data_IF_048855366751
#
_entry.id   IF_048855366751
#
_cell.length_a   1.000
_cell.length_b   1.000
_cell.length_c   1.000
_cell.angle_alpha   90.00
_cell.angle_beta   90.00
_cell.angle_gamma   90.00
#
_symmetry.space_group_name_H-M   'P 1'
#
loop_
_entity.id
_entity.type
_entity.pdbx_description
1 polymer ?
2 polymer ?
3 water ?
#
# COMPACT_ATOMS: atom_id res chain seq x y z
N UNK A 7 12.10 21.20 -5.93
CA UNK A 7 12.32 22.57 -6.28
C UNK A 7 11.02 23.22 -6.53
N UNK A 8 10.87 24.39 -5.96
CA UNK A 8 9.66 25.19 -6.13
C UNK A 8 9.41 25.61 -7.58
N UNK A 9 10.49 25.83 -8.34
CA UNK A 9 10.34 26.27 -9.73
C UNK A 9 9.77 25.15 -10.61
N UNK A 10 10.28 23.94 -10.43
CA UNK A 10 9.80 22.79 -11.19
C UNK A 10 8.31 22.56 -10.97
N UNK A 11 7.86 22.72 -9.73
CA UNK A 11 6.45 22.54 -9.40
C UNK A 11 5.57 23.67 -9.92
N UNK A 12 6.13 24.88 -9.96
CA UNK A 12 5.42 26.02 -10.52
C UNK A 12 5.14 25.80 -12.01
N UNK A 13 6.11 25.23 -12.71
CA UNK A 13 5.95 24.91 -14.12
C UNK A 13 4.90 23.81 -14.32
N UNK A 14 4.93 22.81 -13.44
CA UNK A 14 3.96 21.71 -13.49
C UNK A 14 2.54 22.24 -13.34
N UNK A 15 2.34 23.11 -12.36
CA UNK A 15 1.04 23.71 -12.09
C UNK A 15 0.55 24.53 -13.30
N UNK A 16 1.46 25.29 -13.91
CA UNK A 16 1.11 26.11 -15.08
C UNK A 16 0.61 25.25 -16.25
N UNK A 17 1.33 24.17 -16.54
CA UNK A 17 0.94 23.28 -17.62
C UNK A 17 -0.41 22.66 -17.34
N UNK A 18 -0.63 22.27 -16.08
CA UNK A 18 -1.88 21.66 -15.66
C UNK A 18 -3.06 22.64 -15.70
N UNK A 19 -2.76 23.95 -15.64
CA UNK A 19 -3.82 24.96 -15.65
C UNK A 19 -4.40 25.29 -17.03
N UNK A 20 -3.66 24.95 -18.08
CA UNK A 20 -4.18 25.11 -19.44
C UNK A 20 -5.43 24.27 -19.61
N UNK A 21 -6.57 24.92 -19.91
CA UNK A 21 -7.88 24.27 -19.91
C UNK A 21 -8.14 23.39 -21.14
N UNK A 22 -7.69 23.83 -22.31
CA UNK A 22 -8.06 23.18 -23.57
C UNK A 22 -7.33 21.86 -23.88
N UNK A 23 -6.42 21.46 -23.01
CA UNK A 23 -5.73 20.17 -23.17
C UNK A 23 -6.66 19.01 -22.79
N UNK A 24 -6.41 17.84 -23.36
CA UNK A 24 -7.16 16.64 -22.96
C UNK A 24 -6.39 15.79 -21.95
N UNK A 25 -7.03 14.78 -21.41
CA UNK A 25 -6.39 13.93 -20.39
C UNK A 25 -5.03 13.44 -20.84
N UNK A 26 -4.92 13.03 -22.11
CA UNK A 26 -3.69 12.45 -22.64
C UNK A 26 -2.55 13.45 -22.72
N UNK A 27 -2.82 14.59 -23.34
CA UNK A 27 -1.84 15.67 -23.48
C UNK A 27 -1.34 16.10 -22.11
N UNK A 28 -2.28 16.46 -21.25
CA UNK A 28 -2.04 16.81 -19.85
C UNK A 28 -0.92 15.94 -19.28
N UNK A 29 -1.22 14.65 -19.18
CA UNK A 29 -0.30 13.66 -18.62
C UNK A 29 1.06 13.60 -19.31
N UNK A 30 1.07 13.61 -20.65
CA UNK A 30 2.32 13.53 -21.37
C UNK A 30 3.27 14.63 -20.88
N UNK A 31 2.78 15.86 -20.88
CA UNK A 31 3.56 17.02 -20.45
C UNK A 31 4.06 16.91 -19.02
N UNK A 32 3.14 16.60 -18.10
CA UNK A 32 3.48 16.54 -16.68
C UNK A 32 4.51 15.45 -16.42
N UNK A 33 4.31 14.30 -17.03
CA UNK A 33 5.19 13.14 -16.83
C UNK A 33 6.56 13.38 -17.45
N UNK A 34 6.58 14.01 -18.63
CA UNK A 34 7.84 14.39 -19.24
C UNK A 34 8.59 15.34 -18.32
N UNK A 35 7.87 16.29 -17.75
CA UNK A 35 8.45 17.29 -16.86
C UNK A 35 9.03 16.63 -15.61
N UNK A 36 8.20 15.80 -14.96
CA UNK A 36 8.63 15.02 -13.81
C UNK A 36 9.90 14.22 -14.10
N UNK A 37 9.95 13.59 -15.28
CA UNK A 37 11.13 12.80 -15.68
C UNK A 37 12.35 13.68 -15.95
N UNK A 38 12.14 14.85 -16.53
CA UNK A 38 13.24 15.76 -16.87
C UNK A 38 12.88 17.19 -16.50
N UNK A 39 13.21 17.60 -15.27
CA UNK A 39 12.90 18.93 -14.73
C UNK A 39 13.60 20.07 -15.47
N UNK A 40 14.67 19.75 -16.20
CA UNK A 40 15.43 20.75 -16.93
C UNK A 40 14.66 21.31 -18.12
N UNK A 41 13.79 20.47 -18.70
CA UNK A 41 12.99 20.83 -19.87
C UNK A 41 11.71 21.60 -19.51
N UNK A 42 11.56 21.94 -18.23
CA UNK A 42 10.35 22.58 -17.71
C UNK A 42 9.80 23.74 -18.56
N UNK A 43 10.64 24.70 -18.92
CA UNK A 43 10.17 25.89 -19.64
C UNK A 43 9.72 25.59 -21.06
N UNK A 44 10.47 24.72 -21.74
CA UNK A 44 10.15 24.37 -23.12
C UNK A 44 8.83 23.63 -23.23
N UNK A 45 8.63 22.69 -22.32
CA UNK A 45 7.39 21.92 -22.23
C UNK A 45 6.20 22.85 -21.99
N UNK A 46 6.44 23.94 -21.28
CA UNK A 46 5.39 24.92 -21.01
C UNK A 46 4.95 25.63 -22.28
N UNK A 47 5.92 26.03 -23.11
CA UNK A 47 5.61 26.71 -24.35
C UNK A 47 4.81 25.82 -25.30
N UNK A 48 5.33 24.62 -25.56
CA UNK A 48 4.68 23.68 -26.46
C UNK A 48 3.23 23.39 -26.06
N UNK A 49 2.97 23.32 -24.76
CA UNK A 49 1.61 23.12 -24.26
C UNK A 49 0.76 24.38 -24.46
N UNK A 50 1.40 25.54 -24.35
CA UNK A 50 0.76 26.81 -24.63
C UNK A 50 0.32 26.86 -26.09
N UNK A 51 1.22 26.46 -26.98
CA UNK A 51 0.92 26.40 -28.41
C UNK A 51 -0.27 25.47 -28.63
N UNK A 52 -0.20 24.31 -28.00
CA UNK A 52 -1.23 23.28 -28.14
C UNK A 52 -2.57 23.74 -27.57
N UNK A 53 -2.53 24.41 -26.42
CA UNK A 53 -3.73 24.86 -25.72
C UNK A 53 -4.59 25.83 -26.54
N UNK A 54 -3.94 26.75 -27.24
CA UNK A 54 -4.66 27.73 -28.05
C UNK A 54 -5.02 27.20 -29.44
N UNK A 55 -4.20 26.29 -29.95
CA UNK A 55 -4.52 25.63 -31.21
C UNK A 55 -5.74 24.75 -31.02
N UNK A 56 -6.04 24.48 -29.75
CA UNK A 56 -7.20 23.68 -29.38
C UNK A 56 -8.26 24.58 -28.75
N UNK A 57 -8.28 25.84 -29.17
CA UNK A 57 -9.25 26.78 -28.65
C UNK A 57 -10.65 26.42 -29.11
N UNK A 58 -11.62 26.38 -28.18
CA UNK A 58 -13.01 26.23 -28.62
C UNK A 58 -13.68 27.56 -28.89
N UNK B 7 18.42 -13.41 8.44
CA UNK B 7 19.27 -14.52 8.89
C UNK B 7 18.50 -15.84 8.98
N UNK B 8 19.05 -16.87 8.38
CA UNK B 8 18.48 -18.22 8.43
C UNK B 8 18.34 -18.73 9.87
N UNK B 9 19.28 -18.37 10.73
CA UNK B 9 19.25 -18.80 12.12
C UNK B 9 17.99 -18.27 12.82
N UNK B 10 17.84 -16.94 12.79
CA UNK B 10 16.71 -16.27 13.42
C UNK B 10 15.37 -16.75 12.89
N UNK B 11 15.28 -16.96 11.58
CA UNK B 11 14.03 -17.43 11.00
C UNK B 11 13.69 -18.83 11.48
N UNK B 12 14.71 -19.68 11.58
CA UNK B 12 14.52 -21.05 12.08
C UNK B 12 13.94 -21.04 13.48
N UNK B 13 14.53 -20.23 14.36
CA UNK B 13 14.02 -20.08 15.71
C UNK B 13 12.55 -19.63 15.70
N UNK B 14 12.24 -18.68 14.81
CA UNK B 14 10.88 -18.14 14.70
C UNK B 14 9.89 -19.22 14.28
N UNK B 15 10.32 -20.07 13.36
CA UNK B 15 9.51 -21.18 12.89
C UNK B 15 9.26 -22.21 14.00
N UNK B 16 10.32 -22.57 14.74
CA UNK B 16 10.17 -23.49 15.87
C UNK B 16 9.14 -23.00 16.88
N UNK B 17 9.24 -21.73 17.26
CA UNK B 17 8.29 -21.14 18.21
C UNK B 17 6.87 -21.14 17.65
N UNK B 18 6.75 -20.75 16.38
CA UNK B 18 5.45 -20.68 15.71
C UNK B 18 4.73 -22.03 15.69
N UNK B 19 5.49 -23.11 15.59
CA UNK B 19 4.89 -24.44 15.47
C UNK B 19 4.54 -25.08 16.82
N UNK B 20 4.95 -24.46 17.92
CA UNK B 20 4.52 -24.93 19.25
C UNK B 20 3.00 -24.94 19.36
N UNK B 21 2.43 -26.12 19.64
CA UNK B 21 0.98 -26.38 19.60
C UNK B 21 0.18 -25.79 20.75
N UNK B 22 0.78 -25.65 21.93
CA UNK B 22 0.01 -25.21 23.10
C UNK B 22 0.07 -23.71 23.40
N UNK B 23 0.71 -22.94 22.54
CA UNK B 23 0.75 -21.49 22.71
C UNK B 23 -0.54 -20.84 22.20
N UNK B 24 -0.99 -19.78 22.86
CA UNK B 24 -2.15 -19.04 22.34
C UNK B 24 -1.71 -17.87 21.45
N UNK B 25 -2.67 -17.25 20.78
CA UNK B 25 -2.35 -16.21 19.81
C UNK B 25 -1.49 -15.11 20.42
N UNK B 26 -1.72 -14.79 21.70
CA UNK B 26 -1.01 -13.69 22.37
C UNK B 26 0.43 -14.04 22.72
N UNK B 27 0.64 -15.23 23.27
CA UNK B 27 1.99 -15.71 23.55
C UNK B 27 2.74 -15.86 22.23
N UNK B 28 2.04 -16.36 21.22
CA UNK B 28 2.58 -16.55 19.89
C UNK B 28 3.22 -15.25 19.41
N UNK B 29 2.41 -14.22 19.31
CA UNK B 29 2.84 -12.90 18.86
C UNK B 29 3.95 -12.31 19.74
N UNK B 30 3.73 -12.35 21.05
CA UNK B 30 4.71 -11.80 21.98
C UNK B 30 6.10 -12.38 21.72
N UNK B 31 6.18 -13.70 21.58
CA UNK B 31 7.46 -14.34 21.34
C UNK B 31 8.06 -13.94 19.99
N UNK B 32 7.28 -14.11 18.91
CA UNK B 32 7.76 -13.77 17.57
C UNK B 32 8.19 -12.31 17.48
N UNK B 33 7.41 -11.42 18.08
CA UNK B 33 7.68 -9.99 17.99
C UNK B 33 8.93 -9.60 18.79
N UNK B 34 9.15 -10.27 19.92
CA UNK B 34 10.35 -10.04 20.71
C UNK B 34 11.57 -10.50 19.92
N UNK B 35 11.39 -11.61 19.21
CA UNK B 35 12.45 -12.19 18.39
C UNK B 35 12.86 -11.22 17.28
N UNK B 36 11.87 -10.69 16.57
CA UNK B 36 12.11 -9.69 15.54
C UNK B 36 12.79 -8.45 16.11
N UNK B 37 12.38 -8.05 17.31
CA UNK B 37 12.90 -6.86 17.95
C UNK B 37 14.39 -6.99 18.27
N UNK B 38 14.78 -8.16 18.75
CA UNK B 38 16.17 -8.42 19.16
C UNK B 38 16.51 -9.88 18.89
N UNK B 39 16.83 -10.19 17.63
CA UNK B 39 17.14 -11.57 17.19
C UNK B 39 18.28 -12.20 17.97
N UNK B 40 19.05 -11.40 18.72
CA UNK B 40 20.13 -11.95 19.52
C UNK B 40 19.55 -12.70 20.73
N UNK B 41 18.24 -12.60 20.91
CA UNK B 41 17.54 -13.26 22.01
C UNK B 41 16.78 -14.49 21.55
N UNK B 42 16.93 -14.82 20.27
CA UNK B 42 16.25 -15.96 19.65
C UNK B 42 16.31 -17.24 20.48
N UNK B 43 17.52 -17.66 20.85
CA UNK B 43 17.69 -18.91 21.58
C UNK B 43 16.95 -18.92 22.91
N UNK B 44 17.15 -17.88 23.70
CA UNK B 44 16.49 -17.77 25.00
C UNK B 44 14.97 -17.72 24.83
N UNK B 45 14.52 -16.99 23.82
CA UNK B 45 13.10 -16.91 23.51
C UNK B 45 12.50 -18.27 23.19
N UNK B 46 13.26 -19.10 22.46
CA UNK B 46 12.79 -20.44 22.13
C UNK B 46 12.73 -21.35 23.36
N UNK B 47 13.78 -21.35 24.17
CA UNK B 47 13.77 -22.16 25.39
C UNK B 47 12.63 -21.73 26.32
N UNK B 48 12.42 -20.42 26.43
CA UNK B 48 11.32 -19.89 27.23
C UNK B 48 9.99 -20.40 26.66
N UNK B 49 9.85 -20.26 25.35
CA UNK B 49 8.64 -20.71 24.65
C UNK B 49 8.43 -22.23 24.78
N UNK B 50 9.51 -22.99 24.71
CA UNK B 50 9.40 -24.44 24.82
C UNK B 50 9.00 -24.85 26.24
N UNK B 51 9.66 -24.26 27.25
CA UNK B 51 9.33 -24.49 28.65
C UNK B 51 7.85 -24.16 28.92
N UNK B 52 7.38 -23.08 28.32
CA UNK B 52 5.99 -22.66 28.46
C UNK B 52 5.05 -23.64 27.77
N UNK B 53 5.34 -23.97 26.51
CA UNK B 53 4.50 -24.87 25.74
C UNK B 53 4.25 -26.20 26.44
N UNK B 54 5.31 -26.76 27.03
CA UNK B 54 5.19 -28.02 27.78
C UNK B 54 4.38 -27.85 29.06
N UNK B 55 4.49 -26.69 29.69
CA UNK B 55 3.74 -26.43 30.91
C UNK B 55 2.24 -26.34 30.63
N UNK B 56 1.90 -25.89 29.43
CA UNK B 56 0.51 -25.65 29.06
C UNK B 56 -0.09 -26.83 28.30
N UNK B 57 0.46 -28.02 28.50
CA UNK B 57 -0.05 -29.21 27.85
C UNK B 57 -1.31 -29.73 28.55
N UNK B 58 -2.25 -30.28 27.77
CA UNK B 58 -3.44 -30.94 28.36
C UNK B 58 -3.09 -32.29 28.99
N UNK C 6 13.79 -14.95 -4.51
CA UNK C 6 13.99 -15.93 -3.45
C UNK C 6 12.70 -16.13 -2.65
N UNK C 7 12.73 -17.02 -1.66
CA UNK C 7 11.57 -17.27 -0.82
C UNK C 7 11.53 -16.30 0.37
N UNK C 8 10.38 -15.68 0.61
CA UNK C 8 10.24 -14.76 1.74
C UNK C 8 10.12 -15.55 3.04
N UNK C 9 11.06 -15.33 3.95
CA UNK C 9 11.09 -16.04 5.23
C UNK C 9 9.87 -15.71 6.10
N UNK C 10 9.42 -16.69 6.86
CA UNK C 10 8.25 -16.55 7.74
C UNK C 10 8.30 -15.33 8.65
N UNK C 11 9.46 -15.08 9.26
CA UNK C 11 9.58 -13.97 10.20
C UNK C 11 9.49 -12.63 9.47
N UNK C 12 9.90 -12.62 8.20
CA UNK C 12 9.78 -11.40 7.41
C UNK C 12 8.35 -11.19 6.90
N UNK C 13 7.67 -12.27 6.53
CA UNK C 13 6.26 -12.15 6.15
C UNK C 13 5.46 -11.68 7.35
N UNK C 14 5.72 -12.29 8.51
CA UNK C 14 4.99 -11.94 9.72
C UNK C 14 5.16 -10.45 10.05
N UNK C 15 6.40 -10.00 10.11
CA UNK C 15 6.68 -8.60 10.43
C UNK C 15 6.02 -7.63 9.44
N UNK C 16 6.17 -7.90 8.14
CA UNK C 16 5.73 -6.96 7.11
C UNK C 16 4.20 -6.93 6.92
N UNK C 17 3.52 -7.97 7.37
CA UNK C 17 2.07 -8.06 7.18
C UNK C 17 1.30 -7.65 8.42
N UNK C 18 2.02 -7.45 9.53
CA UNK C 18 1.39 -7.11 10.81
C UNK C 18 0.88 -5.67 10.87
N UNK C 19 -0.21 -5.45 11.59
CA UNK C 19 -0.90 -4.19 11.61
C UNK C 19 0.04 -3.04 11.77
N UNK C 20 -0.04 -2.15 10.82
CA UNK C 20 0.78 -0.93 10.85
C UNK C 20 0.28 0.09 9.85
N UNK C 21 0.74 1.35 9.96
CA UNK C 21 0.42 2.35 8.93
C UNK C 21 1.16 2.04 7.64
N UNK C 22 0.43 1.93 6.54
CA UNK C 22 1.01 1.66 5.23
C UNK C 22 0.49 2.64 4.19
N UNK C 23 1.36 3.08 3.31
CA UNK C 23 0.93 3.99 2.24
C UNK C 23 -0.14 3.32 1.39
N UNK C 24 -1.29 3.98 1.28
CA UNK C 24 -2.45 3.45 0.59
C UNK C 24 -3.02 4.52 -0.35
N UNK C 25 -3.35 4.15 -1.58
CA UNK C 25 -3.89 5.12 -2.53
C UNK C 25 -5.40 5.26 -2.37
N UNK C 26 -5.85 6.48 -2.06
CA UNK C 26 -7.27 6.70 -1.78
C UNK C 26 -7.95 7.67 -2.75
N UNK C 27 -9.09 7.24 -3.28
CA UNK C 27 -9.97 8.09 -4.08
C UNK C 27 -10.24 9.40 -3.33
N UNK C 28 -10.09 10.53 -4.02
CA UNK C 28 -10.38 11.82 -3.39
C UNK C 28 -11.89 11.97 -3.18
N UNK C 29 -12.66 11.51 -4.17
CA UNK C 29 -14.13 11.48 -4.10
C UNK C 29 -14.62 10.76 -2.84
N UNK C 30 -13.91 9.70 -2.47
CA UNK C 30 -14.20 8.94 -1.26
C UNK C 30 -13.96 9.77 0.01
N UNK C 31 -13.03 10.72 -0.06
CA UNK C 31 -12.70 11.55 1.08
C UNK C 31 -13.45 12.88 1.06
N UNK C 32 -13.82 13.30 -0.14
CA UNK C 32 -14.66 14.49 -0.33
C UNK C 32 -15.94 14.09 -1.06
N UNK C 33 -16.84 13.37 -0.38
CA UNK C 33 -18.08 12.83 -0.95
C UNK C 33 -19.01 13.92 -1.48
N UNK C 34 -18.83 15.14 -0.98
CA UNK C 34 -19.75 16.23 -1.25
C UNK C 34 -19.33 17.08 -2.45
N UNK C 35 -18.24 16.71 -3.11
CA UNK C 35 -17.73 17.53 -4.21
C UNK C 35 -17.59 16.78 -5.52
N UNK C 36 -18.54 15.91 -5.82
CA UNK C 36 -18.45 15.16 -7.06
C UNK C 36 -19.09 15.92 -8.22
N UNK C 37 -19.15 17.24 -8.09
CA UNK C 37 -19.39 18.11 -9.24
C UNK C 37 -18.03 18.31 -9.90
N UNK C 38 -17.04 18.48 -9.03
CA UNK C 38 -15.63 18.61 -9.37
C UNK C 38 -15.00 17.39 -10.02
N UNK C 39 -13.89 17.60 -10.71
CA UNK C 39 -13.00 16.55 -11.16
C UNK C 39 -11.58 16.85 -10.68
N UNK C 40 -10.91 15.86 -10.12
CA UNK C 40 -9.60 16.09 -9.53
C UNK C 40 -8.46 15.44 -10.30
N UNK C 41 -7.37 16.17 -10.41
CA UNK C 41 -6.13 15.63 -10.95
C UNK C 41 -5.00 15.93 -9.97
N UNK C 42 -4.39 14.86 -9.43
CA UNK C 42 -4.81 13.47 -9.65
C UNK C 42 -6.11 13.14 -8.92
N UNK C 43 -6.74 12.03 -9.25
CA UNK C 43 -8.00 11.64 -8.62
C UNK C 43 -7.83 10.89 -7.30
N UNK C 44 -6.63 10.36 -7.06
CA UNK C 44 -6.34 9.68 -5.81
C UNK C 44 -5.11 10.29 -5.16
N UNK C 45 -4.95 10.04 -3.87
CA UNK C 45 -3.79 10.54 -3.14
C UNK C 45 -3.18 9.46 -2.24
N UNK C 46 -1.85 9.50 -2.03
CA UNK C 46 -1.14 8.54 -1.16
C UNK C 46 -1.27 8.89 0.32
N UNK C 47 -1.96 8.06 1.08
CA UNK C 47 -2.21 8.32 2.49
C UNK C 47 -1.79 7.17 3.39
N UNK C 48 -1.06 7.49 4.46
CA UNK C 48 -0.73 6.50 5.50
C UNK C 48 -2.00 6.00 6.20
N UNK C 49 -2.27 4.70 6.07
CA UNK C 49 -3.48 4.11 6.64
C UNK C 49 -3.21 2.77 7.30
N UNK C 50 -4.00 2.45 8.33
CA UNK C 50 -3.90 1.15 8.98
C UNK C 50 -4.17 0.01 8.00
N UNK C 51 -3.29 -0.98 8.01
CA UNK C 51 -3.43 -2.16 7.18
C UNK C 51 -2.71 -3.34 7.82
N UNK C 52 -2.96 -4.54 7.31
CA UNK C 52 -2.35 -5.74 7.83
C UNK C 52 -3.27 -6.57 8.71
N UNK C 53 -2.69 -7.58 9.36
CA UNK C 53 -3.46 -8.54 10.15
C UNK C 53 -3.07 -8.50 11.62
N UNK C 54 -3.92 -9.07 12.46
CA UNK C 54 -3.64 -9.17 13.89
C UNK C 54 -3.42 -10.62 14.33
N UNK C 55 -3.80 -11.56 13.47
CA UNK C 55 -3.58 -12.98 13.75
C UNK C 55 -4.17 -13.42 15.08
N UNK C 56 -5.19 -12.68 15.50
CA UNK C 56 -5.98 -13.01 16.68
C UNK C 56 -7.42 -12.62 16.40
N UNK C 57 -8.29 -13.62 16.30
CA UNK C 57 -9.69 -13.39 15.96
C UNK C 57 -10.43 -12.43 16.89
N UNK C 58 -9.89 -12.23 18.09
CA UNK C 58 -10.50 -11.32 19.06
C UNK C 58 -9.99 -9.90 18.95
N UNK C 59 -9.09 -9.65 17.99
CA UNK C 59 -8.49 -8.34 17.83
C UNK C 59 -8.65 -7.80 16.41
N UNK C 60 -8.61 -6.48 16.28
CA UNK C 60 -8.70 -5.83 14.97
C UNK C 60 -7.69 -4.68 14.88
N UNK C 61 -7.27 -4.38 13.66
CA UNK C 61 -6.30 -3.32 13.42
C UNK C 61 -7.02 -1.95 13.36
N UNK C 62 -6.81 -1.13 14.37
CA UNK C 62 -7.41 0.21 14.39
C UNK C 62 -6.37 1.32 14.53
N UNK C 63 -6.67 2.51 13.96
CA UNK C 63 -5.83 3.69 14.23
C UNK C 63 -5.96 4.15 15.67
N UNK C 64 -4.84 4.45 16.33
CA UNK C 64 -4.86 4.95 17.70
C UNK C 64 -4.34 6.39 17.76
N UNK C 65 -3.75 6.85 16.66
CA UNK C 65 -3.29 8.23 16.53
C UNK C 65 -3.51 8.73 15.10
N UNK C 66 -4.14 9.89 14.94
CA UNK C 66 -4.46 10.41 13.62
C UNK C 66 -4.08 11.87 13.44
N UNK C 67 -3.68 12.22 12.22
CA UNK C 67 -3.25 13.56 11.86
C UNK C 67 -3.81 13.88 10.48
N UNK C 68 -3.68 15.13 10.08
CA UNK C 68 -4.08 15.52 8.73
C UNK C 68 -2.86 15.85 7.87
N UNK C 69 -2.96 15.62 6.57
CA UNK C 69 -1.90 16.04 5.66
C UNK C 69 -2.47 16.85 4.51
N UNK C 70 -1.71 17.85 4.05
CA UNK C 70 -2.21 18.78 3.05
C UNK C 70 -1.53 18.57 1.71
N UNK C 71 -2.31 18.49 0.64
CA UNK C 71 -1.73 18.34 -0.70
C UNK C 71 -2.22 19.38 -1.68
N UNK C 72 -1.38 19.64 -2.69
CA UNK C 72 -1.75 20.49 -3.81
C UNK C 72 -2.48 19.66 -4.85
N UNK C 73 -3.75 19.95 -5.05
CA UNK C 73 -4.57 19.22 -6.00
C UNK C 73 -5.19 20.15 -7.03
N UNK C 74 -5.28 19.66 -8.26
CA UNK C 74 -5.93 20.41 -9.33
C UNK C 74 -7.45 20.20 -9.29
N UNK C 75 -8.17 21.26 -8.99
CA UNK C 75 -9.62 21.20 -8.86
C UNK C 75 -10.28 21.71 -10.13
N UNK C 76 -10.86 20.79 -10.90
CA UNK C 76 -11.39 21.16 -12.21
C UNK C 76 -12.92 21.17 -12.21
N UNK C 77 -13.48 22.35 -12.41
CA UNK C 77 -14.90 22.51 -12.71
C UNK C 77 -15.05 22.50 -14.22
N UNK C 78 -15.50 21.36 -14.77
CA UNK C 78 -15.48 21.10 -16.21
C UNK C 78 -16.13 22.21 -17.03
N UNK C 79 -15.42 22.71 -18.03
CA UNK C 79 -15.95 23.70 -18.97
C UNK C 79 -16.23 25.07 -18.33
N UNK C 80 -16.04 25.16 -17.03
CA UNK C 80 -16.22 26.42 -16.32
C UNK C 80 -15.15 26.63 -15.25
N UNK C 81 -13.89 26.36 -15.60
CA UNK C 81 -12.79 26.67 -14.70
C UNK C 81 -11.94 25.51 -14.25
N UNK C 82 -10.74 25.83 -13.77
CA UNK C 82 -9.90 24.93 -13.02
C UNK C 82 -8.83 25.66 -12.26
N UNK C 83 -8.50 25.24 -11.06
CA UNK C 83 -7.52 25.97 -10.27
C UNK C 83 -6.86 25.04 -9.24
N UNK C 84 -5.61 25.33 -8.89
CA UNK C 84 -4.90 24.54 -7.90
C UNK C 84 -5.31 24.93 -6.48
N UNK C 85 -5.80 23.96 -5.72
CA UNK C 85 -6.24 24.22 -4.36
C UNK C 85 -5.60 23.26 -3.39
N UNK C 86 -5.37 23.71 -2.16
CA UNK C 86 -4.85 22.84 -1.13
C UNK C 86 -6.00 22.03 -0.51
N UNK C 87 -5.81 20.72 -0.38
CA UNK C 87 -6.84 19.84 0.15
C UNK C 87 -6.30 19.01 1.32
N UNK C 88 -7.09 18.86 2.38
CA UNK C 88 -6.65 18.10 3.54
C UNK C 88 -7.23 16.68 3.60
N UNK C 89 -6.39 15.74 4.04
CA UNK C 89 -6.78 14.34 4.16
C UNK C 89 -6.40 13.77 5.51
N UNK C 90 -7.19 12.80 5.97
CA UNK C 90 -6.95 12.11 7.23
C UNK C 90 -5.89 11.02 7.08
N UNK C 91 -4.92 11.02 8.00
CA UNK C 91 -3.85 10.02 7.99
C UNK C 91 -3.74 9.24 9.30
N UNK C 92 -3.27 8.00 9.22
CA UNK C 92 -3.07 7.17 10.41
C UNK C 92 -1.59 7.13 10.82
N UNK C 93 -1.29 7.66 11.99
CA UNK C 93 0.10 7.69 12.49
C UNK C 93 0.47 6.43 13.28
N UNK C 94 -0.50 5.90 14.02
CA UNK C 94 -0.29 4.67 14.78
C UNK C 94 -1.46 3.71 14.62
N UNK C 95 -1.15 2.43 14.49
CA UNK C 95 -2.16 1.38 14.36
C UNK C 95 -1.87 0.29 15.38
N UNK C 96 -2.89 -0.09 16.14
CA UNK C 96 -2.72 -1.18 17.10
C UNK C 96 -3.78 -2.24 16.92
N UNK C 97 -3.43 -3.48 17.25
CA UNK C 97 -4.41 -4.56 17.32
C UNK C 97 -5.21 -4.45 18.61
N UNK C 98 -6.52 -4.24 18.48
CA UNK C 98 -7.37 -4.10 19.66
C UNK C 98 -8.67 -4.89 19.60
N UNK C 99 -9.25 -5.15 20.78
CA UNK C 99 -10.44 -5.99 20.89
C UNK C 99 -11.63 -5.37 20.16
N UNK C 100 -12.45 -6.20 19.52
CA UNK C 100 -13.67 -5.70 18.87
C UNK C 100 -14.86 -5.81 19.82
N UNK D 7 3.16 21.00 3.32
CA UNK D 7 2.29 20.78 2.15
C UNK D 7 3.01 19.99 1.04
N UNK D 8 2.31 19.02 0.48
CA UNK D 8 2.85 18.22 -0.61
C UNK D 8 2.59 18.90 -1.96
N UNK D 9 3.65 19.10 -2.73
CA UNK D 9 3.56 19.82 -4.00
C UNK D 9 2.81 19.01 -5.06
N UNK D 10 2.08 19.71 -5.92
CA UNK D 10 1.23 19.10 -6.96
C UNK D 10 1.94 18.03 -7.79
N UNK D 11 3.12 18.33 -8.30
CA UNK D 11 3.82 17.37 -9.14
C UNK D 11 4.22 16.14 -8.33
N UNK D 12 4.61 16.36 -7.07
CA UNK D 12 4.95 15.26 -6.17
C UNK D 12 3.74 14.37 -5.90
N UNK D 13 2.56 14.96 -5.81
CA UNK D 13 1.36 14.17 -5.63
C UNK D 13 1.10 13.37 -6.90
N UNK D 14 1.03 14.07 -8.03
CA UNK D 14 0.75 13.44 -9.30
C UNK D 14 1.65 12.24 -9.55
N UNK D 15 2.95 12.41 -9.29
CA UNK D 15 3.92 11.35 -9.56
C UNK D 15 3.68 10.13 -8.66
N UNK D 16 3.45 10.37 -7.37
CA UNK D 16 3.30 9.30 -6.39
C UNK D 16 1.95 8.58 -6.50
N UNK D 17 1.01 9.18 -7.21
CA UNK D 17 -0.34 8.64 -7.27
C UNK D 17 -0.62 7.92 -8.59
N UNK D 18 0.20 8.17 -9.60
CA UNK D 18 -0.05 7.60 -10.92
C UNK D 18 0.18 6.09 -10.97
N UNK D 19 -0.57 5.40 -11.81
CA UNK D 19 -0.66 3.96 -11.81
C UNK D 19 0.68 3.33 -11.78
N UNK D 20 0.91 2.53 -10.77
CA UNK D 20 2.18 1.82 -10.61
C UNK D 20 2.05 0.65 -9.63
N UNK D 21 3.04 -0.27 -9.62
CA UNK D 21 3.03 -1.34 -8.61
C UNK D 21 3.28 -0.77 -7.22
N UNK D 22 2.39 -1.05 -6.27
CA UNK D 22 2.58 -0.60 -4.90
C UNK D 22 2.38 -1.74 -3.91
N UNK D 23 3.18 -1.77 -2.85
CA UNK D 23 3.04 -2.83 -1.85
C UNK D 23 1.62 -2.78 -1.25
N UNK D 24 0.91 -3.89 -1.36
CA UNK D 24 -0.49 -3.96 -0.97
C UNK D 24 -0.76 -5.19 -0.09
N UNK D 25 -1.36 -4.98 1.07
CA UNK D 25 -1.64 -6.08 1.99
C UNK D 25 -2.91 -6.81 1.59
N UNK D 26 -2.76 -8.11 1.31
CA UNK D 26 -3.85 -8.91 0.77
C UNK D 26 -4.16 -10.08 1.68
N UNK D 27 -5.46 -10.32 1.92
CA UNK D 27 -5.91 -11.47 2.69
C UNK D 27 -5.65 -12.76 1.91
N UNK D 28 -5.02 -13.73 2.57
CA UNK D 28 -4.65 -14.98 1.92
C UNK D 28 -5.89 -15.71 1.39
N UNK D 29 -7.01 -15.55 2.09
CA UNK D 29 -8.27 -16.19 1.70
C UNK D 29 -8.80 -15.62 0.39
N UNK D 30 -8.37 -14.41 0.07
CA UNK D 30 -8.78 -13.76 -1.18
C UNK D 30 -8.04 -14.36 -2.36
N UNK D 31 -6.87 -14.94 -2.09
CA UNK D 31 -6.06 -15.55 -3.13
C UNK D 31 -6.28 -17.06 -3.16
N UNK D 32 -6.68 -17.59 -2.02
CA UNK D 32 -6.94 -19.02 -1.87
C UNK D 32 -8.28 -19.26 -1.18
N UNK D 33 -9.38 -18.99 -1.91
CA UNK D 33 -10.75 -19.06 -1.37
C UNK D 33 -11.23 -20.47 -1.04
N UNK D 34 -10.63 -21.49 -1.66
CA UNK D 34 -11.03 -22.87 -1.37
C UNK D 34 -10.39 -23.38 -0.08
N UNK D 35 -9.49 -22.58 0.50
CA UNK D 35 -8.77 -22.97 1.71
C UNK D 35 -9.41 -22.44 2.99
N UNK D 36 -10.69 -22.08 2.90
CA UNK D 36 -11.47 -21.56 4.03
C UNK D 36 -11.41 -22.44 5.30
N UNK D 37 -11.24 -23.73 5.11
CA UNK D 37 -11.15 -24.67 6.24
C UNK D 37 -9.93 -24.40 7.13
N UNK D 38 -8.92 -23.74 6.58
CA UNK D 38 -7.67 -23.53 7.31
C UNK D 38 -7.59 -22.16 7.95
N UNK D 39 -6.62 -22.01 8.85
CA UNK D 39 -6.27 -20.74 9.45
C UNK D 39 -4.81 -20.48 9.07
N UNK D 40 -4.55 -19.30 8.49
CA UNK D 40 -3.18 -18.97 8.08
C UNK D 40 -2.56 -17.91 8.98
N UNK D 41 -1.29 -18.10 9.32
CA UNK D 41 -0.52 -17.09 10.05
C UNK D 41 0.78 -16.81 9.32
N UNK D 42 0.96 -15.56 8.85
CA UNK D 42 -0.07 -14.50 8.98
C UNK D 42 -1.25 -14.74 8.04
N UNK D 43 -2.34 -14.00 8.22
CA UNK D 43 -3.54 -14.19 7.41
C UNK D 43 -3.53 -13.31 6.16
N UNK D 44 -2.59 -12.39 6.09
CA UNK D 44 -2.44 -11.50 4.94
C UNK D 44 -0.97 -11.40 4.56
N UNK D 45 -0.71 -11.03 3.31
CA UNK D 45 0.66 -10.94 2.82
C UNK D 45 0.91 -9.68 1.99
N UNK D 46 2.14 -9.16 2.02
CA UNK D 46 2.49 -7.97 1.24
C UNK D 46 2.77 -8.35 -0.21
N UNK D 47 1.96 -7.82 -1.13
CA UNK D 47 2.12 -8.13 -2.55
C UNK D 47 2.21 -6.86 -3.39
N UNK D 48 3.12 -6.84 -4.36
CA UNK D 48 3.19 -5.72 -5.31
C UNK D 48 2.01 -5.79 -6.27
N UNK D 49 1.07 -4.86 -6.13
CA UNK D 49 -0.11 -4.82 -6.98
C UNK D 49 -0.30 -3.46 -7.64
N UNK D 50 -0.89 -3.47 -8.83
CA UNK D 50 -1.21 -2.24 -9.56
C UNK D 50 -2.15 -1.38 -8.75
N UNK D 51 -1.75 -0.14 -8.50
CA UNK D 51 -2.57 0.82 -7.78
C UNK D 51 -2.40 2.22 -8.33
N UNK D 52 -3.31 3.12 -7.96
CA UNK D 52 -3.21 4.51 -8.38
C UNK D 52 -4.24 4.90 -9.43
N UNK D 53 -4.04 6.07 -10.02
CA UNK D 53 -5.03 6.65 -10.93
C UNK D 53 -4.47 6.79 -12.34
N UNK D 54 -5.36 6.87 -13.32
CA UNK D 54 -4.95 7.10 -14.69
C UNK D 54 -5.30 8.51 -15.15
N UNK D 55 -6.07 9.21 -14.33
CA UNK D 55 -6.51 10.58 -14.63
C UNK D 55 -7.09 10.69 -16.04
N UNK D 56 -8.10 9.86 -16.29
CA UNK D 56 -8.65 9.64 -17.62
C UNK D 56 -9.92 9.05 -17.03
N UNK D 57 -10.99 8.99 -17.81
CA UNK D 57 -12.13 8.11 -17.55
C UNK D 57 -12.22 6.94 -18.52
N UNK D 58 -11.47 6.99 -19.61
CA UNK D 58 -11.44 5.89 -20.57
C UNK D 58 -10.30 4.93 -20.29
N UNK D 59 -9.61 5.13 -19.17
CA UNK D 59 -8.48 4.28 -18.84
C UNK D 59 -8.61 3.62 -17.47
N UNK D 60 -7.77 2.61 -17.24
CA UNK D 60 -7.72 1.89 -15.98
C UNK D 60 -6.31 1.33 -15.77
N UNK D 61 -5.84 1.40 -14.52
CA UNK D 61 -4.53 0.86 -14.17
C UNK D 61 -4.58 -0.67 -14.16
N UNK D 62 -3.81 -1.30 -15.04
CA UNK D 62 -3.82 -2.76 -15.16
C UNK D 62 -2.42 -3.33 -15.31
N UNK D 63 -2.22 -4.57 -14.85
CA UNK D 63 -0.90 -5.20 -14.94
C UNK D 63 -0.53 -5.54 -16.38
N UNK D 64 0.66 -5.14 -16.79
CA UNK D 64 1.19 -5.48 -18.11
C UNK D 64 2.25 -6.57 -18.02
N UNK D 65 2.63 -6.91 -16.78
CA UNK D 65 3.68 -7.88 -16.55
C UNK D 65 3.57 -8.44 -15.13
N UNK D 66 3.55 -9.77 -15.02
CA UNK D 66 3.35 -10.41 -13.73
C UNK D 66 4.45 -11.40 -13.36
N UNK D 67 4.58 -11.66 -12.07
CA UNK D 67 5.51 -12.66 -11.55
C UNK D 67 4.82 -13.40 -10.42
N UNK D 68 5.41 -14.51 -10.00
CA UNK D 68 4.91 -15.23 -8.84
C UNK D 68 5.95 -15.19 -7.73
N UNK D 69 5.52 -14.98 -6.48
CA UNK D 69 6.44 -14.97 -5.36
C UNK D 69 6.07 -16.02 -4.31
N UNK D 70 7.08 -16.60 -3.68
CA UNK D 70 6.86 -17.70 -2.74
C UNK D 70 7.22 -17.26 -1.31
N UNK D 71 6.33 -17.57 -0.37
CA UNK D 71 6.55 -17.19 1.03
C UNK D 71 6.29 -18.36 1.96
N UNK D 72 6.88 -18.30 3.15
CA UNK D 72 6.61 -19.28 4.20
C UNK D 72 5.41 -18.86 5.05
N UNK D 73 4.35 -19.67 5.01
CA UNK D 73 3.12 -19.37 5.74
C UNK D 73 2.76 -20.52 6.68
N UNK D 74 2.25 -20.19 7.87
CA UNK D 74 1.76 -21.24 8.76
C UNK D 74 0.31 -21.60 8.45
N UNK D 75 0.06 -22.89 8.26
CA UNK D 75 -1.28 -23.38 8.00
C UNK D 75 -1.78 -24.25 9.15
N UNK D 76 -2.97 -23.94 9.63
CA UNK D 76 -3.56 -24.63 10.76
C UNK D 76 -4.93 -25.13 10.38
N UNK D 77 -5.11 -26.45 10.41
CA UNK D 77 -6.44 -27.05 10.34
C UNK D 77 -6.87 -27.35 11.77
N UNK D 78 -7.77 -26.50 12.32
CA UNK D 78 -8.04 -26.47 13.76
C UNK D 78 -8.26 -27.85 14.36
N UNK D 79 -7.44 -28.20 15.35
CA UNK D 79 -7.58 -29.45 16.09
C UNK D 79 -7.17 -30.71 15.29
N UNK D 80 -6.27 -30.50 14.33
CA UNK D 80 -5.47 -31.57 13.72
C UNK D 80 -4.19 -31.02 13.07
N UNK D 81 -3.31 -30.45 13.89
CA UNK D 81 -1.96 -30.10 13.48
C UNK D 81 -1.79 -28.89 12.59
N UNK D 82 -0.60 -28.29 12.68
CA UNK D 82 -0.23 -27.12 11.90
C UNK D 82 1.15 -27.35 11.32
N UNK D 83 1.48 -26.64 10.24
CA UNK D 83 2.80 -26.72 9.63
C UNK D 83 3.15 -25.36 9.02
N UNK D 84 4.44 -25.11 8.82
CA UNK D 84 4.87 -23.93 8.08
C UNK D 84 5.47 -24.37 6.75
N UNK D 85 4.78 -24.05 5.66
CA UNK D 85 5.24 -24.43 4.34
C UNK D 85 5.30 -23.24 3.41
N UNK D 86 5.46 -23.52 2.13
CA UNK D 86 5.59 -22.46 1.13
C UNK D 86 4.29 -22.25 0.35
N UNK D 87 3.86 -21.00 0.23
CA UNK D 87 2.74 -20.63 -0.62
C UNK D 87 3.16 -19.65 -1.70
N UNK D 88 2.56 -19.79 -2.89
CA UNK D 88 2.83 -18.90 -4.01
C UNK D 88 1.79 -17.80 -4.14
N UNK D 89 2.24 -16.59 -4.47
CA UNK D 89 1.34 -15.46 -4.67
C UNK D 89 1.70 -14.69 -5.94
N UNK D 90 0.67 -14.36 -6.72
CA UNK D 90 0.81 -13.55 -7.93
C UNK D 90 1.25 -12.12 -7.61
N UNK D 91 2.23 -11.61 -8.35
CA UNK D 91 2.64 -10.21 -8.24
C UNK D 91 2.57 -9.45 -9.56
N UNK D 92 2.44 -8.14 -9.45
CA UNK D 92 2.45 -7.26 -10.62
C UNK D 92 3.80 -6.55 -10.74
N UNK D 93 4.45 -6.70 -11.88
CA UNK D 93 5.77 -6.10 -12.08
C UNK D 93 5.71 -4.76 -12.82
N UNK D 94 4.82 -4.68 -13.82
CA UNK D 94 4.59 -3.45 -14.56
C UNK D 94 3.10 -3.15 -14.66
N UNK D 95 2.75 -1.87 -14.56
CA UNK D 95 1.36 -1.46 -14.64
C UNK D 95 1.18 -0.38 -15.70
N UNK D 96 -0.02 -0.31 -16.28
CA UNK D 96 -0.29 0.64 -17.34
C UNK D 96 -1.72 1.13 -17.32
N UNK D 97 -1.92 2.36 -17.76
CA UNK D 97 -3.26 2.89 -17.99
C UNK D 97 -3.78 2.43 -19.33
N UNK D 98 -4.85 1.65 -19.31
CA UNK D 98 -5.37 1.05 -20.53
C UNK D 98 -6.89 1.21 -20.66
N UNK D 99 -7.39 1.19 -21.91
CA UNK D 99 -8.82 1.27 -22.19
C UNK D 99 -9.60 0.15 -21.50
#
# INVERSE_FOLDING_TARGET
>A
VDNKFNKEMHNAYAIEIALLPNLNDQQFHAFIWSLIDDPSQSANLLAEAKKLNDAQAPK
>B
VDNKFNKEMHNAYAIEIALLPNLNDQQFHAFIWSLIDDPSQSANLLAEAKKLNDAQAPK
>C
GQNHHEVVKFMDVYQRSYCHPIETLVDIFQEYPDEIEYIFKPSCVPLMRCGGCCNDEGLECVPTEESNITMQIMRIKPHQGQHIGEMSFLQHNKCECRPKKD
>D
GQNHHEVVKFMDVYQRSYCHPIETLVDIFQEYPDEIEYIFKPSCVPLMRCGGCCNDEGLECVPTEESNITMQIMRIKPHQGQHIGEMSFLQHNKCECRPKKD
#
